data_IF_463706429223
#
_entry.id   IF_463706429223
#
_cell.length_a   1.000
_cell.length_b   1.000
_cell.length_c   1.000
_cell.angle_alpha   90.00
_cell.angle_beta   90.00
_cell.angle_gamma   90.00
#
_symmetry.space_group_name_H-M   'P 1'
#
loop_
_entity.id
_entity.type
_entity.pdbx_description
1 polymer ?
#
# COMPACT_ATOMS: atom_id res chain seq x y z
N UNK A 1 -46.79 27.82 31.43
CA UNK A 1 -45.37 28.13 31.33
C UNK A 1 -44.74 26.99 32.11
N UNK A 2 -45.66 25.82 33.02
CA UNK A 2 -45.09 25.00 33.20
C UNK A 2 -44.38 23.75 32.31
N UNK A 3 -44.97 23.29 31.37
CA UNK A 3 -44.84 22.21 30.42
C UNK A 3 -43.23 22.82 29.74
N UNK A 4 -43.46 24.11 29.36
CA UNK A 4 -42.17 24.36 28.61
C UNK A 4 -40.95 23.74 29.58
N UNK A 5 -41.00 24.65 30.31
CA UNK A 5 -39.60 24.33 31.68
C UNK A 5 -39.77 22.40 31.88
N UNK A 6 -40.60 21.64 31.59
CA UNK A 6 -40.61 20.44 32.37
C UNK A 6 -39.65 19.38 31.26
N UNK A 7 -40.16 20.37 29.81
CA UNK A 7 -39.21 20.00 28.43
C UNK A 7 -37.92 20.63 28.64
N UNK A 8 -37.80 20.98 29.37
CA UNK A 8 -36.32 21.78 29.20
C UNK A 8 -35.55 21.04 29.84
N UNK A 9 -36.05 20.55 31.17
CA UNK A 9 -35.51 19.63 32.42
C UNK A 9 -35.65 18.45 31.05
N UNK A 10 -36.11 17.87 30.75
CA UNK A 10 -35.88 16.84 30.43
C UNK A 10 -35.11 16.46 29.30
N UNK A 11 -34.89 17.52 28.01
CA UNK A 11 -33.93 17.39 27.15
C UNK A 11 -32.17 17.50 28.11
N UNK A 12 -32.23 18.71 28.88
CA UNK A 12 -30.49 18.54 29.51
C UNK A 12 -30.48 17.21 29.99
N UNK A 13 -31.68 16.77 30.54
CA UNK A 13 -31.28 15.02 31.33
C UNK A 13 -31.44 13.91 30.50
N UNK A 14 -31.89 14.28 29.29
CA UNK A 14 -31.27 13.33 28.08
C UNK A 14 -29.92 13.70 27.53
N UNK A 15 -29.32 14.96 27.55
CA UNK A 15 -28.18 14.92 26.91
C UNK A 15 -26.97 14.94 27.45
N UNK A 16 -27.24 15.40 29.04
CA UNK A 16 -26.47 14.87 30.52
C UNK A 16 -26.14 13.01 30.63
N UNK A 17 -27.33 12.21 30.77
CA UNK A 17 -27.46 10.56 30.14
C UNK A 17 -26.63 10.00 29.50
N UNK A 18 -26.79 10.51 28.01
CA UNK A 18 -25.68 10.73 26.69
C UNK A 18 -24.36 10.86 26.78
N UNK A 19 -23.88 12.17 27.05
CA UNK A 19 -22.53 12.55 28.08
C UNK A 19 -22.05 11.22 28.76
N UNK A 20 -22.81 10.97 29.62
CA UNK A 20 -22.27 9.87 30.92
C UNK A 20 -21.67 8.57 30.10
N UNK A 21 -22.54 8.25 29.32
CA UNK A 21 -22.46 6.71 28.33
C UNK A 21 -21.09 6.74 27.76
N UNK A 22 -20.71 7.88 27.72
CA UNK A 22 -18.95 7.75 26.39
C UNK A 22 -17.67 7.62 27.53
N UNK A 23 -17.80 7.46 28.92
CA UNK A 23 -16.88 7.47 29.59
C UNK A 23 -16.29 6.19 30.91
N UNK A 24 -17.08 5.34 30.09
CA UNK A 24 -17.07 3.84 30.73
C UNK A 24 -16.95 2.52 30.32
N UNK A 25 -15.59 3.02 29.57
CA UNK A 25 -14.98 1.82 28.56
C UNK A 25 -13.36 1.81 29.04
N UNK A 26 -12.61 2.74 30.22
CA UNK A 26 -11.23 2.47 30.82
C UNK A 26 -10.97 2.65 32.08
N UNK A 27 -11.80 1.46 32.69
CA UNK A 27 -11.76 1.32 34.15
C UNK A 27 -11.57 -0.20 34.43
N UNK A 28 -10.99 -1.07 33.57
CA UNK A 28 -10.84 -2.66 33.86
C UNK A 28 -9.65 -3.02 33.27
N UNK A 29 -8.84 -2.67 33.26
CA UNK A 29 -7.68 -3.79 33.81
C UNK A 29 -6.15 -2.54 34.57
N UNK A 30 -6.28 -1.88 35.71
CA UNK A 30 -5.14 -1.79 36.77
C UNK A 30 -6.01 -1.87 38.00
N UNK A 31 -6.18 -2.96 38.79
CA UNK A 31 -6.63 -3.20 40.01
C UNK A 31 -5.78 -4.99 40.32
N UNK A 32 -4.90 -5.15 40.11
CA UNK A 32 -4.07 -6.32 41.56
C UNK A 32 -2.57 -5.75 41.85
N UNK A 33 -2.76 -5.30 43.07
CA UNK A 33 -1.21 -4.44 43.55
C UNK A 33 -1.47 -6.36 44.28
N UNK A 34 -0.24 -6.79 43.98
CA UNK A 34 -0.29 -8.33 44.64
C UNK A 34 1.29 -8.04 45.61
N UNK A 35 1.11 -7.90 46.87
CA UNK A 35 2.54 -7.76 48.19
C UNK A 35 2.84 -9.21 48.03
N UNK A 36 4.23 -9.07 48.41
CA UNK A 36 4.84 -9.94 48.28
C UNK A 36 5.34 -11.97 49.12
N UNK A 37 5.86 -12.43 48.96
CA UNK A 37 6.59 -13.61 49.14
C UNK A 37 5.90 -15.05 48.41
N UNK A 38 7.03 -16.50 48.71
CA UNK A 38 7.95 -16.71 48.91
C UNK A 38 8.60 -17.35 47.40
N UNK A 39 10.21 -17.08 47.22
CA UNK A 39 10.87 -17.91 46.75
C UNK A 39 10.59 -19.18 45.52
N UNK A 40 10.88 -18.91 44.53
CA UNK A 40 10.65 -20.31 43.82
C UNK A 40 11.90 -20.76 43.35
N UNK A 41 12.14 -22.26 43.35
CA UNK A 41 14.20 -22.86 43.39
C UNK A 41 14.11 -22.82 41.80
N UNK A 42 15.59 -22.53 41.79
CA UNK A 42 16.36 -22.20 40.12
C UNK A 42 15.78 -23.10 39.87
N UNK A 43 15.30 -22.68 38.33
CA UNK A 43 14.76 -23.49 36.57
C UNK A 43 16.14 -24.44 36.32
N UNK A 44 16.15 -25.59 36.19
CA UNK A 44 16.76 -26.25 35.40
C UNK A 44 16.95 -24.94 33.79
N UNK A 45 18.26 -24.59 33.71
CA UNK A 45 18.47 -24.62 32.14
C UNK A 45 18.28 -25.31 31.25
N UNK A 46 17.76 -24.90 29.95
CA UNK A 46 17.46 -25.59 28.96
C UNK A 46 18.75 -25.71 28.84
N UNK A 47 19.15 -27.59 28.98
CA UNK A 47 19.91 -27.90 28.27
C UNK A 47 19.58 -28.14 26.42
N UNK A 48 20.16 -26.80 25.54
CA UNK A 48 19.92 -27.11 24.30
C UNK A 48 20.17 -28.85 24.21
N UNK A 49 19.18 -29.46 23.67
CA UNK A 49 19.60 -30.72 21.94
C UNK A 49 20.46 -30.03 21.31
N UNK A 50 21.46 -30.54 21.14
CA UNK A 50 22.43 -30.48 19.82
C UNK A 50 20.80 -30.46 19.06
N UNK A 51 21.37 -30.16 17.38
CA UNK A 51 20.83 -30.00 16.44
C UNK A 51 20.85 -31.59 15.95
N UNK A 52 19.63 -31.74 15.06
CA UNK A 52 19.74 -33.31 14.15
C UNK A 52 20.62 -33.22 13.37
N UNK A 53 21.33 -34.22 13.04
CA UNK A 53 22.13 -34.45 12.18
C UNK A 53 22.24 -33.96 10.63
N UNK A 54 22.60 -33.03 10.43
CA UNK A 54 22.40 -32.47 8.95
C UNK A 54 22.63 -33.65 7.66
N UNK A 55 21.31 -34.39 7.34
CA UNK A 55 21.21 -34.78 6.27
C UNK A 55 22.78 -34.20 5.27
N UNK A 56 23.60 -34.82 4.51
CA UNK A 56 24.24 -34.03 3.67
C UNK A 56 23.61 -34.40 2.14
N UNK A 57 23.45 -33.38 1.66
CA UNK A 57 22.66 -33.34 -0.41
C UNK A 57 23.07 -34.68 -0.87
N UNK A 58 22.35 -34.96 -1.30
CA UNK A 58 22.89 -35.74 -2.37
C UNK A 58 23.90 -35.11 -3.26
N UNK A 59 24.93 -36.16 -3.72
CA UNK A 59 25.88 -35.69 -4.79
C UNK A 59 25.10 -35.50 -5.82
N UNK A 60 25.49 -34.24 -6.01
CA UNK A 60 25.12 -33.50 -7.34
C UNK A 60 25.75 -34.23 -8.58
N UNK A 61 25.14 -34.79 -9.77
CA UNK A 61 25.62 -35.10 -10.39
C UNK A 61 26.52 -34.27 -11.26
N UNK A 62 27.31 -34.41 -12.03
CA UNK A 62 28.45 -33.20 -12.65
C UNK A 62 27.36 -32.86 -14.27
N UNK A 63 27.13 -31.39 -14.21
CA UNK A 63 26.71 -30.81 -15.05
C UNK A 63 26.23 -31.61 -16.50
N UNK A 64 25.39 -31.44 -17.08
CA UNK A 64 25.06 -32.22 -18.60
C UNK A 64 26.14 -31.39 -19.30
N UNK A 65 27.22 -31.85 -20.00
CA UNK A 65 27.85 -31.08 -21.28
C UNK A 65 27.09 -30.51 -22.09
N UNK A 66 27.38 -29.14 -21.54
CA UNK A 66 26.62 -28.21 -22.38
C UNK A 66 26.56 -28.32 -23.46
N UNK A 67 25.03 -28.75 -24.72
CA UNK A 67 25.11 -28.72 -25.74
C UNK A 67 25.86 -27.60 -26.70
N UNK A 68 27.20 -28.18 -27.80
CA UNK A 68 27.59 -26.56 -28.21
C UNK A 68 26.25 -26.37 -29.09
N UNK A 69 26.08 -24.85 -28.23
CA UNK A 69 25.56 -23.67 -28.86
C UNK A 69 25.90 -23.32 -30.25
N UNK A 70 24.85 -24.29 -31.10
CA UNK A 70 25.24 -23.76 -33.24
C UNK A 70 24.95 -22.05 -32.32
N UNK A 71 26.30 -21.16 -33.20
CA UNK A 71 26.12 -20.23 -33.43
C UNK A 71 24.26 -19.38 -33.44
N UNK A 72 23.77 -18.35 -32.91
CA UNK A 72 22.60 -18.11 -33.33
C UNK A 72 22.42 -17.53 -35.00
N UNK A 73 21.34 -18.37 -35.62
CA UNK A 73 21.20 -17.77 -36.92
C UNK A 73 21.58 -15.89 -37.43
N UNK A 74 21.71 -15.80 -38.49
CA UNK A 74 22.07 -14.69 -38.66
C UNK A 74 20.86 -14.00 -38.76
N UNK A 75 21.30 -12.42 -38.03
CA UNK A 75 19.52 -11.74 -37.96
C UNK A 75 19.04 -12.22 -39.34
N UNK A 76 17.80 -12.67 -38.87
CA UNK A 76 16.79 -12.46 -40.14
C UNK A 76 16.24 -11.35 -39.79
N UNK A 77 16.65 -10.64 -40.83
CA UNK A 77 15.52 -9.13 -41.34
C UNK A 77 14.04 -9.57 -41.60
N UNK A 78 13.42 -10.10 -40.87
CA UNK A 78 11.80 -10.04 -40.51
C UNK A 78 11.34 -8.82 -40.63
N UNK A 79 10.68 -8.19 -41.63
CA UNK A 79 10.23 -6.64 -41.73
C UNK A 79 9.26 -7.01 -40.42
N UNK A 80 9.33 -6.03 -40.05
CA UNK A 80 8.71 -4.99 -38.54
C UNK A 80 7.35 -5.84 -38.81
N UNK A 81 6.92 -6.97 -38.04
CA UNK A 81 5.13 -6.84 -38.21
C UNK A 81 4.29 -5.82 -37.78
N UNK A 82 3.80 -5.15 -38.39
CA UNK A 82 3.73 -3.87 -38.37
C UNK A 82 2.50 -4.50 -37.76
N UNK A 83 1.73 -4.27 -36.62
CA UNK A 83 0.91 -4.21 -35.61
C UNK A 83 0.02 -3.19 -36.18
N UNK A 84 -1.58 -3.21 -36.66
CA UNK A 84 -2.33 -2.25 -37.11
C UNK A 84 -1.99 -1.45 -36.65
N UNK A 85 -1.99 0.20 -37.62
CA UNK A 85 -1.58 1.49 -36.33
C UNK A 85 -2.97 1.63 -35.65
N UNK A 86 -2.40 1.70 -34.50
CA UNK A 86 -3.64 2.16 -33.39
C UNK A 86 -4.57 2.98 -34.92
N UNK A 87 -5.62 2.68 -34.46
CA UNK A 87 -6.64 3.74 -35.36
C UNK A 87 -6.06 5.50 -34.94
N UNK A 88 -6.25 6.28 -35.59
CA UNK A 88 -5.65 7.65 -35.76
C UNK A 88 -7.13 7.89 -34.22
N UNK A 89 -6.72 8.29 -32.88
CA UNK A 89 -7.57 9.26 -32.47
C UNK A 89 -8.52 9.83 -33.32
N UNK A 90 -9.18 10.10 -33.05
CA UNK A 90 -10.42 11.56 -33.79
C UNK A 90 -9.70 12.75 -32.80
N UNK A 91 -9.56 13.68 -33.72
CA UNK A 91 -8.83 14.83 -33.51
C UNK A 91 -9.92 15.37 -31.97
N UNK A 92 -8.80 15.07 -31.15
CA UNK A 92 -9.43 15.51 -30.07
C UNK A 92 -9.56 17.32 -29.94
N UNK A 93 -10.94 17.74 -29.66
CA UNK A 93 -11.20 18.74 -29.33
C UNK A 93 -9.75 19.69 -28.88
N UNK A 94 -9.35 21.11 -28.90
CA UNK A 94 -8.01 21.52 -28.61
C UNK A 94 -8.75 21.68 -26.72
N UNK A 95 -7.99 20.32 -25.73
CA UNK A 95 -8.42 20.51 -24.63
C UNK A 95 -7.90 21.97 -23.64
N UNK A 96 -9.02 22.53 -23.69
CA UNK A 96 -9.27 23.73 -22.85
C UNK A 96 -8.37 22.91 -21.74
N UNK A 97 -7.14 23.82 -20.96
CA UNK A 97 -6.75 23.62 -19.92
C UNK A 97 -7.89 22.95 -19.07
N UNK A 98 -7.61 22.49 -18.08
CA UNK A 98 -9.06 21.58 -17.49
C UNK A 98 -9.31 22.88 -16.58
N UNK A 99 -10.25 23.20 -16.74
CA UNK A 99 -10.98 23.86 -15.82
C UNK A 99 -11.76 23.74 -14.42
N UNK A 100 -11.10 22.03 -14.27
CA UNK A 100 -11.14 21.64 -13.06
C UNK A 100 -10.23 22.36 -11.82
N UNK A 101 -10.96 23.23 -10.87
CA UNK A 101 -9.84 23.64 -9.90
C UNK A 101 -8.60 22.70 -9.75
N UNK A 102 -7.47 23.18 -9.21
CA UNK A 102 -6.23 22.10 -8.64
C UNK A 102 -6.64 21.12 -8.24
N UNK A 103 -6.61 20.24 -8.03
CA UNK A 103 -7.23 18.84 -7.00
C UNK A 103 -6.61 19.13 -6.30
N UNK A 104 -7.50 18.90 -4.44
CA UNK A 104 -6.44 19.86 -3.39
C UNK A 104 -5.47 18.41 -2.74
N UNK A 105 -4.69 19.00 -2.30
CA UNK A 105 -3.37 18.69 -1.83
C UNK A 105 -3.76 17.01 -1.10
N UNK A 106 -2.86 16.26 -1.11
CA UNK A 106 -2.71 14.48 -0.70
C UNK A 106 -2.82 15.06 1.11
N UNK A 107 -3.78 15.19 2.11
CA UNK A 107 -3.08 15.28 3.21
C UNK A 107 -3.47 13.69 4.10
N UNK A 108 -4.60 13.48 3.37
CA UNK A 108 -5.07 11.63 4.19
C UNK A 108 -4.95 10.60 2.74
N UNK A 109 -4.74 9.50 3.74
CA UNK A 109 -4.67 8.27 2.60
C UNK A 109 -6.79 8.22 1.53
N UNK A 110 -7.48 8.82 1.84
CA UNK A 110 -8.70 9.15 0.96
C UNK A 110 -8.58 10.00 0.01
N UNK A 111 -7.60 11.15 -0.01
CA UNK A 111 -7.55 11.97 -0.87
C UNK A 111 -6.60 11.70 -1.93
N UNK A 112 -5.95 10.10 -2.11
CA UNK A 112 -5.24 9.06 -2.60
C UNK A 112 -5.79 8.39 -3.87
N UNK A 113 -7.05 7.98 -3.06
CA UNK A 113 -8.19 7.56 -3.96
C UNK A 113 -8.36 8.06 -5.44
N UNK A 114 -9.11 8.88 -5.11
CA UNK A 114 -9.65 9.59 -7.01
C UNK A 114 -8.69 10.14 -7.76
N UNK A 115 -7.17 10.36 -7.18
CA UNK A 115 -6.25 10.56 -8.10
C UNK A 115 -4.90 9.38 -8.07
N UNK A 116 -5.73 8.21 -7.65
CA UNK A 116 -4.68 6.83 -8.14
C UNK A 116 -5.94 6.26 -8.88
N UNK A 117 -6.98 6.37 -9.14
CA UNK A 117 -7.92 5.89 -10.21
C UNK A 117 -7.73 6.36 -11.43
N UNK A 118 -7.37 7.83 -11.26
CA UNK A 118 -7.08 8.72 -12.71
C UNK A 118 -5.71 8.49 -12.77
N UNK A 119 -4.99 7.90 -12.12
CA UNK A 119 -3.54 7.51 -12.94
C UNK A 119 -2.98 6.09 -12.85
N UNK A 120 -4.49 5.27 -12.84
CA UNK A 120 -4.18 3.92 -13.36
C UNK A 120 -5.52 3.88 -14.29
N UNK A 121 -6.56 4.47 -14.88
CA UNK A 121 -7.17 4.38 -15.63
C UNK A 121 -7.19 3.92 -16.91
N UNK A 122 -5.72 4.34 -17.60
CA UNK A 122 -5.44 3.51 -18.80
C UNK A 122 -4.11 1.69 -18.47
N UNK A 123 -4.17 1.74 -16.94
CA UNK A 123 -2.96 1.17 -16.70
C UNK A 123 -4.19 -0.57 -17.32
N UNK A 124 -3.21 -1.58 -18.01
CA UNK A 124 -4.01 -2.82 -18.58
C UNK A 124 -4.22 -3.40 -16.69
N UNK A 125 -3.06 -3.53 -15.83
CA UNK A 125 -3.38 -4.05 -14.22
C UNK A 125 -3.80 -2.96 -13.76
N UNK A 126 -4.74 -2.61 -13.62
CA UNK A 126 -5.50 -1.74 -12.81
C UNK A 126 -5.68 -1.93 -11.01
N UNK A 127 -5.83 -3.25 -10.56
CA UNK A 127 -5.93 -3.04 -9.26
C UNK A 127 -4.05 -2.83 -8.83
N UNK A 128 -3.12 -4.18 -9.90
CA UNK A 128 -1.97 -3.61 -9.20
C UNK A 128 -1.61 -2.16 -9.42
N UNK A 129 -1.41 -1.61 -10.26
CA UNK A 129 -1.69 -0.32 -10.20
C UNK A 129 -1.89 0.45 -9.36
N UNK A 130 -2.99 0.45 -8.48
CA UNK A 130 -3.95 1.03 -7.45
C UNK A 130 -2.79 1.01 -6.43
N UNK A 131 -3.14 -0.77 -6.02
CA UNK A 131 -2.36 -0.94 -4.90
C UNK A 131 -1.31 -0.20 -4.53
N UNK A 132 -0.14 -0.19 -5.97
CA UNK A 132 0.91 0.57 -6.34
C UNK A 132 1.01 2.10 -5.98
N UNK A 133 0.03 2.69 -6.28
CA UNK A 133 -0.19 4.17 -6.38
C UNK A 133 -0.61 4.38 -4.93
N UNK A 134 -1.52 3.64 -4.44
CA UNK A 134 -2.00 3.79 -2.88
C UNK A 134 -0.80 4.26 -1.52
N UNK A 135 0.17 3.00 -2.29
CA UNK A 135 1.31 3.12 -1.10
C UNK A 135 2.30 3.84 -1.49
N UNK A 136 2.65 4.75 -2.67
CA UNK A 136 3.43 5.67 -2.93
C UNK A 136 2.65 6.96 -2.54
N UNK A 137 1.86 7.23 -2.54
CA UNK A 137 0.73 8.42 -2.37
C UNK A 137 0.69 8.52 -0.91
N UNK A 138 0.43 7.74 0.04
CA UNK A 138 0.67 7.25 1.52
C UNK A 138 1.74 7.94 1.63
N UNK A 139 3.23 7.47 1.57
CA UNK A 139 3.94 7.66 1.74
C UNK A 139 4.53 9.24 1.26
N UNK A 140 4.49 9.57 0.16
CA UNK A 140 5.01 10.65 -0.47
C UNK A 140 4.12 12.06 -0.68
N UNK A 141 2.62 11.58 -0.27
CA UNK A 141 1.31 12.54 -0.11
C UNK A 141 1.37 13.21 -1.56
N UNK A 142 1.51 12.33 -2.75
CA UNK A 142 1.64 12.99 -4.13
C UNK A 142 1.24 12.04 -5.10
N UNK A 143 0.10 12.65 -6.31
CA UNK A 143 0.33 11.04 -7.18
C UNK A 143 0.58 12.86 -8.39
N UNK A 144 1.13 12.23 -9.62
CA UNK A 144 1.64 12.93 -10.25
C UNK A 144 0.21 12.80 -11.13
N UNK A 145 0.06 14.04 -12.22
CA UNK A 145 -1.17 13.89 -12.83
C UNK A 145 -1.32 13.24 -14.17
N UNK A 146 -1.92 12.94 -14.67
CA UNK A 146 -1.95 12.12 -15.85
C UNK A 146 -1.83 10.88 -15.58
N UNK A 147 -2.82 9.68 -16.77
CA UNK A 147 -2.06 8.45 -16.71
C UNK A 147 -0.73 8.13 -16.45
N UNK A 148 0.14 8.47 -17.50
CA UNK A 148 1.23 8.57 -17.88
C UNK A 148 2.51 9.39 -17.77
N UNK A 149 3.79 9.22 -16.95
CA UNK A 149 4.78 10.17 -16.90
C UNK A 149 4.62 11.06 -15.87
N UNK A 150 5.42 12.74 -16.23
CA UNK A 150 5.36 13.48 -14.81
C UNK A 150 5.33 12.98 -13.58
N UNK A 151 6.09 11.81 -13.92
CA UNK A 151 6.24 11.46 -12.27
C UNK A 151 7.38 12.50 -11.53
N UNK A 152 8.05 13.71 -12.08
CA UNK A 152 8.91 14.35 -11.03
C UNK A 152 8.47 15.54 -10.66
N UNK A 153 6.71 15.64 -11.02
CA UNK A 153 5.66 16.52 -10.02
C UNK A 153 5.74 16.05 -8.82
N UNK A 154 6.01 15.53 -8.57
CA UNK A 154 6.01 14.24 -7.03
C UNK A 154 7.60 14.60 -6.68
N UNK A 155 8.35 14.74 -7.24
CA UNK A 155 9.82 14.68 -6.64
C UNK A 155 10.26 13.37 -6.10
N UNK A 156 11.69 13.41 -5.68
CA UNK A 156 12.43 12.05 -5.44
C UNK A 156 11.84 11.17 -4.63
N UNK A 157 11.04 11.12 -3.95
CA UNK A 157 9.87 10.01 -2.92
C UNK A 157 8.91 9.70 -4.17
N UNK A 158 8.09 9.67 -4.64
CA UNK A 158 7.55 8.96 -6.13
C UNK A 158 8.97 8.07 -7.21
N UNK A 159 9.77 9.20 -7.61
CA UNK A 159 10.59 8.35 -8.97
C UNK A 159 11.23 7.73 -7.91
N UNK A 160 11.91 7.91 -6.83
CA UNK A 160 13.31 7.04 -6.68
C UNK A 160 12.88 5.72 -6.02
N UNK A 161 11.25 5.39 -5.44
CA UNK A 161 11.03 4.34 -4.54
C UNK A 161 11.35 3.40 -5.13
N UNK A 162 11.68 2.23 -5.39
CA UNK A 162 12.17 0.75 -6.00
C UNK A 162 11.38 -0.20 -4.92
N UNK A 163 11.38 -1.39 -5.35
CA UNK A 163 11.08 -2.54 -4.87
C UNK A 163 12.20 -3.37 -4.69
N UNK A 164 12.23 -4.51 -4.04
CA UNK A 164 13.36 -5.33 -3.73
C UNK A 164 14.08 -5.76 -4.66
N UNK A 165 13.45 -6.07 -5.93
CA UNK A 165 13.85 -6.12 -7.42
C UNK A 165 14.72 -4.82 -8.18
N UNK A 166 14.98 -3.90 -7.52
CA UNK A 166 15.63 -2.37 -8.07
C UNK A 166 15.37 -1.71 -9.01
N UNK A 167 13.00 -2.27 -9.37
CA UNK A 167 12.55 -1.65 -10.16
C UNK A 167 11.71 -0.51 -9.75
N UNK A 168 11.13 0.17 -10.13
CA UNK A 168 10.46 1.44 -9.96
C UNK A 168 8.89 0.91 -9.56
N UNK A 169 9.03 1.08 -8.07
CA UNK A 169 7.56 0.74 -7.64
C UNK A 169 6.35 1.57 -7.83
N UNK A 170 6.03 2.87 -8.00
CA UNK A 170 5.37 3.52 -8.39
C UNK A 170 5.00 4.12 -9.37
N UNK A 171 3.72 4.05 -10.03
CA UNK A 171 3.19 3.76 -11.85
C UNK A 171 3.60 5.65 -12.23
#
# INVERSE_FOLDING_TARGET
MALKAMLFLFTTFLVFTATVSSKDEELKEVTYVKEPEPAQPPAKVPVYAPPPPVKTPPSQSPPPKAPAYAPPPPPVNTPPSQSPPPKAPAPVPPVEPPTSPPLPPVKSKQDCIPRCDQRCQLHNRKRVCMRACMTCCDRCKCVPPGTFGNREKCGKCYTEMTTHGNKYKCP
#
